data_IF_877869181480
#
_entry.id   IF_877869181480
#
_cell.length_a   1.000
_cell.length_b   1.000
_cell.length_c   1.000
_cell.angle_alpha   90.00
_cell.angle_beta   90.00
_cell.angle_gamma   90.00
#
_symmetry.space_group_name_H-M   'P 1'
#
loop_
_entity.id
_entity.type
_entity.pdbx_description
1 polymer ?
#
# COMPACT_ATOMS: atom_id res chain seq x y z
N UNK A 1 4.60 -10.46 7.76
CA UNK A 1 5.19 -11.77 6.91
C UNK A 1 6.92 -10.83 7.14
N UNK A 2 7.65 -11.95 7.23
CA UNK A 2 9.06 -11.80 7.43
C UNK A 2 9.56 -12.26 5.89
N UNK A 3 10.42 -11.46 5.18
CA UNK A 3 11.21 -11.41 4.26
C UNK A 3 12.50 -11.56 4.21
N UNK A 4 13.19 -12.21 4.08
CA UNK A 4 14.39 -12.27 4.24
C UNK A 4 15.62 -12.72 3.05
N UNK A 5 14.52 -12.91 1.53
CA UNK A 5 16.01 -13.27 0.85
C UNK A 5 15.98 -11.13 -0.20
N UNK A 6 16.60 -11.51 -1.21
CA UNK A 6 17.19 -10.85 -1.96
C UNK A 6 15.95 -9.71 -2.26
N UNK A 7 16.00 -8.62 -1.59
CA UNK A 7 14.55 -7.95 -2.19
C UNK A 7 14.83 -7.31 -3.88
N UNK A 8 15.93 -7.26 -4.73
CA UNK A 8 16.08 -6.93 -5.68
C UNK A 8 15.36 -8.10 -6.86
N UNK A 9 15.60 -9.00 -6.54
CA UNK A 9 14.72 -10.10 -6.80
C UNK A 9 13.42 -10.19 -6.92
N UNK A 10 12.85 -9.69 -6.04
CA UNK A 10 11.09 -9.53 -6.06
C UNK A 10 11.03 -8.69 -6.87
N UNK A 11 11.29 -6.98 -7.40
CA UNK A 11 11.53 -6.10 -8.06
C UNK A 11 11.71 -6.67 -9.67
N UNK A 12 12.76 -7.65 -9.82
CA UNK A 12 12.99 -8.06 -11.27
C UNK A 12 12.29 -8.82 -11.02
N UNK A 13 11.21 -10.08 -10.80
CA UNK A 13 10.66 -11.10 -11.12
C UNK A 13 9.17 -10.79 -11.44
N UNK A 14 8.64 -9.26 -10.78
CA UNK A 14 7.38 -8.69 -11.26
C UNK A 14 7.68 -7.67 -12.13
N UNK A 15 8.63 -7.16 -12.27
CA UNK A 15 9.50 -6.11 -13.12
C UNK A 15 8.64 -5.05 -12.75
N UNK A 16 8.51 -4.27 -11.16
CA UNK A 16 7.83 -3.35 -11.00
C UNK A 16 8.87 -3.47 -9.69
N UNK A 17 9.16 -1.92 -9.34
CA UNK A 17 9.96 -1.62 -8.32
C UNK A 17 8.82 -1.14 -7.02
N UNK A 18 9.11 -2.42 -6.22
CA UNK A 18 7.67 -3.12 -5.16
C UNK A 18 8.22 -2.01 -4.09
N UNK A 19 9.17 -1.24 -3.50
CA UNK A 19 9.39 -1.13 -2.89
C UNK A 19 10.21 0.80 -3.14
N UNK A 20 9.74 1.48 -4.35
CA UNK A 20 9.90 2.53 -4.33
C UNK A 20 11.39 3.40 -3.91
N UNK A 21 12.04 2.93 -4.00
CA UNK A 21 13.84 2.95 -3.61
C UNK A 21 14.21 3.30 -5.19
N UNK A 22 15.36 4.02 -4.93
CA UNK A 22 16.46 3.98 -6.24
C UNK A 22 17.45 2.48 -6.26
N UNK A 23 17.43 2.40 -4.91
CA UNK A 23 18.26 1.11 -5.03
C UNK A 23 17.87 -0.07 -5.68
N UNK A 24 16.50 -0.07 -5.87
CA UNK A 24 15.51 -1.06 -6.88
C UNK A 24 15.32 -0.78 -7.71
N UNK A 25 15.78 0.10 -8.49
CA UNK A 25 15.10 0.77 -9.72
C UNK A 25 15.67 -0.56 -10.50
N UNK A 26 14.90 -0.36 -11.40
CA UNK A 26 15.05 -1.82 -12.78
C UNK A 26 15.59 -1.17 -13.72
N UNK A 27 15.70 -0.08 -14.13
CA UNK A 27 15.48 0.65 -15.45
C UNK A 27 17.75 0.80 -15.31
N UNK A 28 18.28 0.94 -14.21
CA UNK A 28 19.84 1.05 -13.87
C UNK A 28 20.33 -0.50 -13.73
N UNK A 29 19.45 -1.40 -14.14
CA UNK A 29 19.82 -2.82 -13.97
C UNK A 29 20.60 -3.65 -15.63
N UNK A 30 21.55 -3.55 -15.74
CA UNK A 30 22.41 -4.19 -16.74
C UNK A 30 21.95 -6.23 -17.22
N UNK A 31 21.24 -6.14 -16.21
CA UNK A 31 20.29 -7.42 -16.39
C UNK A 31 18.94 -7.69 -16.74
N UNK A 32 19.05 -8.27 -18.02
CA UNK A 32 18.08 -8.97 -18.53
C UNK A 32 16.92 -9.07 -17.75
N UNK A 33 15.45 -8.66 -17.88
CA UNK A 33 14.62 -9.73 -16.41
C UNK A 33 14.69 -10.96 -17.12
N UNK A 34 14.27 -12.00 -16.41
CA UNK A 34 14.37 -13.47 -16.44
C UNK A 34 13.54 -13.64 -17.20
N UNK A 35 13.96 -14.10 -18.28
CA UNK A 35 13.59 -14.70 -19.36
C UNK A 35 12.28 -15.58 -18.99
N UNK A 36 10.75 -15.17 -19.36
CA UNK A 36 9.99 -16.14 -19.10
C UNK A 36 9.92 -17.52 -19.78
N UNK A 37 9.86 -18.55 -20.34
CA UNK A 37 9.28 -19.48 -21.12
C UNK A 37 7.84 -18.91 -21.77
N UNK A 38 6.99 -18.86 -22.60
CA UNK A 38 6.15 -18.77 -23.25
C UNK A 38 5.10 -18.91 -21.73
N UNK A 39 4.10 -18.49 -20.87
CA UNK A 39 3.92 -18.71 -19.62
C UNK A 39 2.15 -19.24 -19.92
N UNK A 40 1.55 -20.05 -19.70
CA UNK A 40 0.50 -20.52 -20.04
C UNK A 40 -0.49 -19.43 -19.06
N UNK A 41 -1.09 -19.49 -19.49
CA UNK A 41 -2.49 -18.08 -19.15
C UNK A 41 -2.85 -18.45 -17.15
N UNK A 42 -2.91 -19.71 -16.95
CA UNK A 42 -2.48 -19.85 -15.57
C UNK A 42 -1.24 -19.08 -15.13
N UNK A 43 -0.42 -19.02 -15.40
CA UNK A 43 0.68 -18.45 -15.16
C UNK A 43 0.82 -17.02 -15.34
N UNK A 44 0.37 -16.30 -16.01
CA UNK A 44 0.39 -14.90 -16.10
C UNK A 44 -0.89 -14.12 -15.14
N UNK A 45 -2.01 -15.25 -15.00
CA UNK A 45 -3.00 -15.04 -13.93
C UNK A 45 -2.25 -15.02 -12.20
N UNK A 46 -1.37 -16.06 -12.43
CA UNK A 46 -0.84 -16.39 -11.01
C UNK A 46 0.23 -14.93 -10.68
N UNK A 47 0.66 -14.79 -12.11
CA UNK A 47 1.86 -13.42 -12.12
C UNK A 47 1.32 -12.52 -11.38
N UNK A 48 0.53 -12.01 -12.04
CA UNK A 48 -0.69 -10.83 -11.89
C UNK A 48 -0.81 -10.79 -10.24
N UNK A 49 -1.45 -11.71 -9.75
CA UNK A 49 -1.87 -12.34 -8.37
C UNK A 49 -0.85 -11.87 -7.23
N UNK A 50 0.16 -12.43 -7.71
CA UNK A 50 1.55 -12.24 -6.83
C UNK A 50 1.90 -11.29 -6.78
N UNK A 51 1.91 -10.13 -7.89
CA UNK A 51 1.84 -9.00 -8.22
C UNK A 51 1.27 -7.93 -6.86
N UNK A 52 0.57 -8.05 -7.12
CA UNK A 52 -0.93 -7.51 -6.12
C UNK A 52 -0.26 -7.67 -4.55
N UNK A 53 -0.34 -9.02 -4.07
CA UNK A 53 -0.26 -9.27 -2.77
C UNK A 53 1.11 -9.25 -2.37
N UNK A 54 1.96 -9.01 -2.88
CA UNK A 54 3.77 -8.29 -2.54
C UNK A 54 3.21 -6.79 -2.66
N UNK A 55 2.88 -6.02 -3.49
CA UNK A 55 2.22 -4.85 -3.41
C UNK A 55 1.94 -4.51 -1.70
N UNK A 56 1.07 -4.93 -1.62
CA UNK A 56 0.36 -4.77 -0.39
C UNK A 56 1.27 -5.54 1.02
N UNK A 57 1.96 -6.10 0.47
CA UNK A 57 2.73 -6.91 1.49
C UNK A 57 2.15 -7.97 2.40
N UNK A 58 1.17 -8.63 1.90
CA UNK A 58 0.23 -9.54 2.43
C UNK A 58 0.67 -11.13 2.26
N UNK A 59 0.38 -11.93 3.10
CA UNK A 59 0.54 -13.34 3.05
C UNK A 59 -0.67 -13.74 1.92
N UNK A 60 -0.44 -14.79 1.92
CA UNK A 60 -1.54 -15.47 0.69
C UNK A 60 -2.99 -15.69 1.36
N UNK A 61 -2.94 -16.13 2.49
CA UNK A 61 -3.91 -16.46 3.65
C UNK A 61 -4.68 -14.73 3.41
N UNK A 62 -4.29 -14.01 3.96
CA UNK A 62 -5.22 -12.65 4.34
C UNK A 62 -5.37 -12.11 2.74
N UNK A 63 -4.79 -12.03 1.79
CA UNK A 63 -4.95 -11.88 0.69
C UNK A 63 -5.95 -12.59 0.01
N UNK A 64 -6.16 -13.66 0.04
CA UNK A 64 -7.43 -15.40 -0.54
C UNK A 64 -8.76 -14.46 0.90
N UNK A 65 -8.42 -14.43 2.28
CA UNK A 65 -9.58 -13.81 2.54
C UNK A 65 -10.30 -12.70 2.52
N UNK A 66 -9.13 -11.59 2.09
CA UNK A 66 -9.88 -9.96 1.47
C UNK A 66 -10.70 -10.07 -0.12
N UNK A 67 -10.39 -11.29 -0.78
CA UNK A 67 -11.05 -11.53 -2.00
C UNK A 67 -12.77 -12.35 -1.30
N UNK A 68 -12.70 -13.12 -0.76
CA UNK A 68 -13.86 -13.72 -0.18
C UNK A 68 -15.10 -12.62 1.05
N UNK A 69 -13.74 -11.96 1.28
CA UNK A 69 -15.06 -10.90 2.05
C UNK A 69 -15.70 -9.85 1.38
N UNK A 70 -14.79 -9.65 0.11
CA UNK A 70 -15.49 -8.70 -0.99
C UNK A 70 -16.84 -9.67 -1.45
N UNK A 71 -16.82 -11.00 -2.21
CA UNK A 71 -17.00 -11.66 -2.59
C UNK A 71 -18.75 -11.55 -1.68
N UNK A 72 -18.61 -11.83 -0.19
CA UNK A 72 -19.70 -12.06 1.02
C UNK A 72 -20.52 -10.41 0.19
N UNK A 73 -19.82 -9.57 0.04
CA UNK A 73 -19.96 -8.49 0.49
C UNK A 73 -21.26 -7.89 -0.64
N UNK A 74 -22.54 -8.09 -0.37
CA UNK A 74 -24.09 -6.86 -1.28
C UNK A 74 -23.92 -5.85 -1.77
N UNK A 75 -22.88 -5.22 -2.24
CA UNK A 75 -22.85 -3.84 -2.47
C UNK A 75 -23.11 -4.08 -4.01
N UNK A 76 -22.89 -2.94 -4.68
CA UNK A 76 -23.32 -2.68 -6.54
C UNK A 76 -22.18 -2.33 -6.70
N UNK A 77 -20.71 -2.32 -6.38
CA UNK A 77 -19.74 -2.27 -6.16
C UNK A 77 -19.31 -3.74 -7.00
N UNK A 78 -18.56 -4.12 -8.05
CA UNK A 78 -17.77 -5.31 -8.53
C UNK A 78 -17.00 -6.06 -7.53
N UNK A 79 -17.03 -7.24 -7.09
CA UNK A 79 -16.25 -7.92 -5.85
C UNK A 79 -14.81 -7.28 -6.23
N UNK A 80 -14.12 -7.36 -7.06
CA UNK A 80 -12.77 -6.30 -7.08
C UNK A 80 -12.84 -4.97 -6.35
N UNK A 81 -13.32 -4.52 -7.14
CA UNK A 81 -13.48 -2.84 -6.61
C UNK A 81 -13.69 -2.90 -5.43
N UNK A 82 -14.75 -3.32 -4.59
CA UNK A 82 -14.67 -3.72 -3.40
C UNK A 82 -13.39 -4.76 -2.90
N UNK A 83 -12.81 -5.28 -3.09
CA UNK A 83 -11.48 -5.97 -2.68
C UNK A 83 -10.18 -4.76 -2.65
N UNK A 84 -10.28 -4.00 -3.80
CA UNK A 84 -9.38 -2.74 -3.48
C UNK A 84 -9.80 -1.88 -2.87
N UNK A 85 -10.91 -1.62 -2.48
CA UNK A 85 -11.18 -0.49 -1.24
C UNK A 85 -11.40 -0.93 -0.15
N UNK A 86 -11.34 -2.53 0.33
CA UNK A 86 -10.65 -3.07 1.87
C UNK A 86 -9.38 -2.95 1.70
N UNK A 87 -8.37 -3.41 0.47
CA UNK A 87 -7.08 -3.40 0.36
C UNK A 87 -6.47 -1.45 0.80
N UNK A 88 -6.89 -0.98 0.26
CA UNK A 88 -6.47 0.86 0.05
C UNK A 88 -7.09 1.56 1.77
N UNK A 89 -8.25 0.76 2.11
CA UNK A 89 -8.22 1.32 3.53
C UNK A 89 -8.06 0.89 4.84
N UNK A 90 -6.84 0.06 4.78
CA UNK A 90 -5.98 -0.52 5.16
C UNK A 90 -5.11 0.86 6.01
N UNK A 91 -4.95 0.79 7.64
CA UNK A 91 -4.70 1.40 8.22
C UNK A 91 -2.86 1.84 7.78
N UNK A 92 -2.11 0.27 7.43
CA UNK A 92 -0.99 0.47 6.94
C UNK A 92 -0.39 1.11 5.69
N UNK A 93 -1.89 1.03 5.03
CA UNK A 93 -1.69 1.43 3.69
C UNK A 93 -2.06 2.78 3.44
N UNK A 94 -3.37 3.07 4.41
CA UNK A 94 -3.27 5.08 4.47
C UNK A 94 -2.20 5.52 4.74
N UNK A 95 -1.35 5.20 5.33
CA UNK A 95 -0.39 5.99 6.24
C UNK A 95 1.09 6.15 5.07
N UNK A 96 0.73 4.48 4.54
CA UNK A 96 1.60 4.80 3.12
C UNK A 96 1.52 5.99 2.30
N UNK A 97 0.00 5.71 1.96
CA UNK A 97 -0.72 6.64 0.97
C UNK A 97 -0.78 8.05 1.43
N UNK A 98 -0.43 8.61 2.50
CA UNK A 98 -0.33 9.90 3.67
C UNK A 98 1.71 10.46 3.20
N UNK A 99 1.98 9.46 2.49
CA UNK A 99 4.27 9.73 2.81
C UNK A 99 4.21 9.63 4.02
N UNK A 100 3.45 9.19 5.30
CA UNK A 100 4.31 9.13 6.58
C UNK A 100 5.50 7.77 6.18
N UNK A 101 5.31 7.22 5.73
CA UNK A 101 6.41 6.20 5.36
C UNK A 101 6.93 6.15 3.94
N UNK A 102 8.48 5.58 3.93
CA UNK A 102 8.85 5.21 2.39
C UNK A 102 8.34 4.14 1.25
N UNK A 103 7.68 3.35 2.54
CA UNK A 103 7.69 1.48 2.19
C UNK A 103 6.66 1.23 2.74
N UNK A 104 5.55 0.43 2.05
CA UNK A 104 4.16 -0.20 3.01
C UNK A 104 4.97 -1.03 4.27
N UNK A 105 6.25 -1.66 3.96
CA UNK A 105 6.51 -2.14 4.69
C UNK A 105 6.82 -1.37 6.35
N UNK A 106 7.71 -0.28 5.84
CA UNK A 106 7.93 0.48 6.94
C UNK A 106 6.84 1.06 7.34
N UNK A 107 5.92 1.75 6.96
CA UNK A 107 4.31 1.99 7.76
C UNK A 107 3.54 0.93 8.22
N UNK A 108 3.77 -0.29 8.01
CA UNK A 108 3.25 -1.38 8.71
C UNK A 108 3.95 -1.80 9.56
N UNK A 109 5.68 -1.58 9.89
CA UNK A 109 6.38 -1.40 11.39
C UNK A 109 6.33 0.04 11.97
N UNK A 110 5.58 0.65 11.35
CA UNK A 110 5.53 2.12 12.41
C UNK A 110 4.24 1.74 13.33
N UNK A 111 3.20 1.12 12.60
CA UNK A 111 1.93 0.49 13.12
C UNK A 111 2.00 -0.30 14.31
N UNK A 112 2.17 -1.00 13.76
CA UNK A 112 2.93 -2.80 14.37
C UNK A 112 3.33 -2.26 16.01
N UNK A 113 4.52 -1.33 15.62
CA UNK A 113 5.28 -0.18 17.39
C UNK A 113 4.37 0.83 17.81
N UNK A 114 3.13 0.89 16.99
CA UNK A 114 2.00 2.03 18.05
C UNK A 114 2.72 3.62 18.29
N UNK A 115 2.60 3.73 16.72
CA UNK A 115 3.07 5.20 16.35
C UNK A 115 2.41 6.24 15.76
N UNK A 116 1.09 5.63 16.14
CA UNK A 116 -0.18 6.40 15.68
C UNK A 116 -1.30 5.82 16.74
N UNK A 117 -2.07 7.08 16.18
CA UNK A 117 -3.53 6.39 17.19
C UNK A 117 -4.68 6.83 16.01
N UNK A 118 -5.70 6.40 16.22
CA UNK A 118 -6.84 6.34 15.06
C UNK A 118 -8.28 7.00 16.24
N UNK A 119 -8.72 8.09 16.22
CA UNK A 119 -9.30 8.60 16.44
C UNK A 119 -8.96 8.90 18.24
N UNK A 120 -7.90 9.34 18.36
CA UNK A 120 -7.15 9.34 19.95
C UNK A 120 -6.97 8.07 20.68
N UNK A 121 -7.47 6.61 20.14
CA UNK A 121 -7.03 5.41 20.75
C UNK A 121 -5.92 5.43 20.01
N UNK A 122 -4.59 4.84 20.99
CA UNK A 122 -3.36 4.19 20.58
C UNK A 122 -3.96 3.26 19.50
N UNK A 123 -2.89 2.73 18.22
CA UNK A 123 -3.36 1.32 17.22
C UNK A 123 -2.13 0.98 17.15
N UNK A 124 -1.96 -0.59 17.27
CA UNK A 124 -0.96 -1.44 17.06
C UNK A 124 -1.62 -2.76 15.74
N UNK A 125 -2.51 -2.72 15.07
CA UNK A 125 -3.26 -3.46 14.23
C UNK A 125 -3.06 -2.92 12.47
N UNK A 126 -1.90 -3.30 11.86
CA UNK A 126 -2.14 -2.82 10.84
C UNK A 126 -3.17 -3.03 10.38
N UNK A 127 -3.69 -4.08 9.91
CA UNK A 127 -5.13 -4.20 9.54
C UNK A 127 -6.43 -3.56 9.28
N UNK A 128 -6.39 -2.72 10.48
CA UNK A 128 -7.83 -2.13 10.74
C UNK A 128 -8.07 -1.34 9.37
N UNK A 129 -9.26 -1.57 9.36
CA UNK A 129 -9.65 -1.03 8.01
C UNK A 129 -10.60 0.45 8.70
N UNK A 130 -9.92 1.70 7.93
CA UNK A 130 -10.65 2.82 8.52
C UNK A 130 -11.53 3.41 7.75
N UNK A 131 -12.16 4.47 8.37
CA UNK A 131 -14.08 5.02 7.61
C UNK A 131 -13.47 6.42 7.38
N UNK A 132 -14.61 6.29 6.64
CA UNK A 132 -14.68 8.19 5.85
C UNK A 132 -14.87 8.70 7.63
N UNK A 133 -14.03 10.24 7.90
CA UNK A 133 -13.87 11.01 8.60
C UNK A 133 -13.16 10.39 10.37
N UNK A 134 -12.44 9.00 10.06
CA UNK A 134 -11.45 8.50 11.01
C UNK A 134 -10.24 9.55 10.69
N UNK A 135 -9.81 9.76 12.18
CA UNK A 135 -8.57 11.15 11.90
C UNK A 135 -7.44 10.26 12.70
N UNK A 136 -6.41 9.85 12.34
CA UNK A 136 -5.41 9.15 12.83
C UNK A 136 -4.02 10.30 12.81
N UNK A 137 -3.60 10.09 13.80
CA UNK A 137 -2.59 11.14 14.44
C UNK A 137 -1.08 10.43 15.18
N UNK A 138 -0.38 11.25 14.63
CA UNK A 138 1.07 10.85 15.50
C UNK A 138 1.24 10.86 16.46
N UNK A 139 2.00 10.51 17.68
CA UNK A 139 1.80 10.26 19.25
C UNK A 139 2.26 11.29 19.08
N UNK A 140 2.03 11.94 20.13
CA UNK A 140 2.89 13.40 20.98
C UNK A 140 3.99 12.82 21.13
N UNK A 141 4.33 11.85 22.21
CA UNK A 141 5.69 11.55 22.39
C UNK A 141 6.76 11.12 20.98
N UNK A 142 6.74 10.93 20.08
CA UNK A 142 7.20 10.93 18.63
C UNK A 142 7.27 11.91 18.16
N UNK A 143 6.60 12.68 17.98
CA UNK A 143 6.83 14.29 17.18
C UNK A 143 8.41 14.83 17.55
N UNK A 144 8.81 14.84 18.37
CA UNK A 144 10.23 15.30 18.87
C UNK A 144 11.58 14.22 18.55
N UNK A 145 10.83 12.95 17.97
CA UNK A 145 11.81 11.82 17.00
C UNK A 145 12.44 12.88 16.05
N UNK A 146 14.04 12.76 15.84
CA UNK A 146 14.87 12.74 14.70
C UNK A 146 13.84 12.22 13.72
N UNK A 147 13.43 10.90 13.74
CA UNK A 147 13.15 10.82 12.39
C UNK A 147 11.95 11.20 11.60
N UNK A 148 10.64 11.54 12.46
CA UNK A 148 9.61 12.52 12.44
C UNK A 148 9.95 13.97 11.82
N UNK A 149 11.03 13.99 12.09
CA UNK A 149 11.52 15.97 12.10
C UNK A 149 12.10 15.75 10.56
N UNK A 150 12.67 14.80 10.25
CA UNK A 150 13.07 14.85 8.76
C UNK A 150 12.16 14.32 7.90
N UNK A 151 11.10 13.58 8.67
CA UNK A 151 9.78 13.26 7.44
C UNK A 151 8.94 14.44 7.40
N UNK A 152 8.76 15.27 8.46
CA UNK A 152 8.14 16.90 8.35
C UNK A 152 8.95 17.66 6.94
N UNK A 153 10.29 17.67 7.11
CA UNK A 153 11.08 18.59 6.33
C UNK A 153 10.69 17.70 4.88
N UNK A 154 10.93 16.35 4.81
CA UNK A 154 10.52 16.04 3.86
C UNK A 154 9.00 16.19 3.18
N UNK A 155 7.77 15.97 3.89
CA UNK A 155 6.72 16.60 3.23
C UNK A 155 6.56 17.96 2.82
N UNK A 156 7.25 18.97 3.75
CA UNK A 156 6.76 20.11 3.44
C UNK A 156 7.89 20.38 1.84
N UNK A 157 8.91 19.59 1.60
CA UNK A 157 9.20 19.49 0.25
C UNK A 157 8.64 19.09 -0.83
N UNK A 158 8.01 17.90 -0.53
CA UNK A 158 7.23 17.35 -1.29
C UNK A 158 5.79 18.27 -1.62
N UNK A 159 5.52 18.86 -0.35
CA UNK A 159 4.19 19.70 -1.17
C UNK A 159 4.54 20.74 -1.73
N UNK A 160 5.84 21.73 -1.38
CA UNK A 160 6.27 22.92 -2.59
C UNK A 160 6.56 22.15 -4.02
N UNK A 161 7.30 21.12 -3.92
CA UNK A 161 7.70 21.36 -5.33
C UNK A 161 6.34 19.88 -6.25
N UNK A 162 5.40 19.71 -5.74
CA UNK A 162 4.45 19.06 -6.25
C UNK A 162 5.38 17.05 -6.64
N UNK A 163 5.66 16.91 -6.19
CA UNK A 163 6.64 16.02 -6.44
C UNK A 163 6.34 14.61 -5.48
N UNK A 164 4.71 14.55 -5.36
CA UNK A 164 4.22 13.44 -4.01
C UNK A 164 5.29 12.09 -4.64
N UNK A 165 5.98 11.32 -4.52
CA UNK A 165 6.32 9.79 -4.81
C UNK A 165 5.10 8.91 -4.38
N UNK A 166 4.17 8.87 -4.06
CA UNK A 166 2.55 8.72 -3.81
C UNK A 166 1.66 9.78 -4.71
N UNK A 167 0.67 9.48 -5.64
CA UNK A 167 -0.02 10.31 -6.37
C UNK A 167 -0.83 10.99 -4.79
N UNK A 168 -1.03 12.06 -4.93
CA UNK A 168 -2.16 12.93 -4.46
C UNK A 168 -3.48 12.21 -4.23
N UNK A 169 -3.59 11.55 -3.27
CA UNK A 169 -5.03 10.89 -2.88
C UNK A 169 -6.14 11.87 -3.04
N UNK A 170 -6.97 11.97 -3.64
CA UNK A 170 -8.06 13.44 -3.33
C UNK A 170 -8.74 12.46 -2.05
N UNK A 171 -9.08 11.56 -1.79
CA UNK A 171 -9.47 10.77 -0.59
C UNK A 171 -9.05 10.94 1.20
N UNK A 172 -7.94 11.58 0.76
CA UNK A 172 -7.43 11.86 1.99
C UNK A 172 -6.76 13.25 2.25
N UNK A 173 -6.67 13.67 3.68
CA UNK A 173 -6.50 14.93 3.87
C UNK A 173 -5.29 14.96 4.87
N UNK A 174 -3.79 15.51 4.28
CA UNK A 174 -3.13 15.28 5.20
C UNK A 174 -2.58 16.66 5.70
N UNK A 175 -2.90 16.98 7.19
CA UNK A 175 -1.90 18.15 8.15
C UNK A 175 -0.73 17.98 8.37
N UNK A 176 0.21 18.41 7.98
CA UNK A 176 1.41 18.53 7.63
C UNK A 176 1.80 19.08 9.35
N UNK A 177 1.41 19.86 9.67
CA UNK A 177 2.03 20.74 11.08
C UNK A 177 1.47 19.84 11.95
N UNK A 178 0.13 19.16 11.56
CA UNK A 178 -0.26 18.54 13.18
C UNK A 178 -0.09 17.28 13.21
N UNK A 179 0.84 16.87 11.49
CA UNK A 179 0.98 15.44 11.72
C UNK A 179 -0.23 14.11 11.70
N UNK A 180 -1.12 14.62 11.53
CA UNK A 180 -3.00 14.40 11.09
C UNK A 180 -3.08 13.52 9.87
N UNK A 181 -4.06 12.73 9.50
CA UNK A 181 -4.69 12.05 8.18
C UNK A 181 -5.82 12.63 8.46
N UNK A 182 -6.69 12.76 7.75
CA UNK A 182 -8.08 13.02 8.18
C UNK A 182 -8.43 12.14 6.71
N UNK A 183 -9.56 11.01 6.63
CA UNK A 183 -9.88 10.34 5.14
C UNK A 183 -11.55 11.34 5.26
N UNK A 184 -11.23 11.19 4.43
CA UNK A 184 -12.58 12.47 3.63
C UNK A 184 -13.82 11.20 2.72
N UNK A 185 -13.09 10.10 1.91
CA UNK A 185 -14.05 9.55 1.04
C UNK A 185 -13.48 8.49 1.23
N UNK A 186 -14.15 7.22 1.13
CA UNK A 186 -14.05 5.98 0.11
C UNK A 186 -13.22 6.38 -1.38
N UNK A 187 -12.09 5.40 -1.04
CA UNK A 187 -11.66 5.53 -2.50
C UNK A 187 -12.19 4.93 -3.74
N UNK A 188 -12.17 5.88 -4.75
CA UNK A 188 -12.45 5.21 -5.97
C UNK A 188 -11.74 4.41 -7.06
N UNK A 189 -12.11 4.15 -7.94
CA UNK A 189 -11.33 3.37 -9.08
C UNK A 189 -10.07 4.32 -9.71
N UNK A 190 -10.23 5.14 -9.33
CA UNK A 190 -8.87 6.51 -10.16
C UNK A 190 -7.63 6.41 -9.32
N UNK A 191 -8.42 5.65 -7.69
CA UNK A 191 -6.91 5.91 -6.73
C UNK A 191 -6.44 4.44 -6.78
N UNK A 192 -6.44 3.53 -7.41
CA UNK A 192 -6.25 2.49 -7.23
C UNK A 192 -5.11 2.50 -8.25
N UNK A 193 -4.34 1.22 -7.59
CA UNK A 193 -3.17 1.19 -8.70
C UNK A 193 -2.59 0.31 -9.85
N UNK A 194 -2.87 1.59 -10.76
CA UNK A 194 -3.39 1.39 -12.15
C UNK A 194 -2.71 -0.06 -12.69
N UNK A 195 -1.33 -0.45 -11.70
CA UNK A 195 -0.08 -1.02 -12.62
C UNK A 195 -0.85 -3.03 -12.64
N UNK A 196 -2.07 -2.48 -11.43
CA UNK A 196 -2.74 -3.87 -11.05
C UNK A 196 -3.58 -4.47 -12.25
N UNK A 197 -3.34 -5.40 -13.02
CA UNK A 197 -4.30 -5.81 -13.75
C UNK A 197 -5.41 -6.84 -13.21
N UNK A 198 -6.45 -6.23 -12.80
CA UNK A 198 -7.42 -6.77 -12.11
C UNK A 198 -8.18 -8.06 -12.61
N UNK A 199 -8.64 -8.27 -13.89
CA UNK A 199 -9.18 -9.09 -14.35
C UNK A 199 -9.01 -10.58 -14.33
N UNK A 200 -6.99 -10.06 -14.30
CA UNK A 200 -6.84 -11.66 -14.50
C UNK A 200 -6.59 -11.94 -12.74
N UNK A 201 -6.40 -11.61 -12.06
CA UNK A 201 -6.48 -11.58 -10.63
C UNK A 201 -8.05 -11.98 -10.21
N UNK A 202 -8.81 -11.81 -10.50
CA UNK A 202 -10.55 -12.32 -10.36
C UNK A 202 -10.87 -13.54 -11.28
N UNK A 203 -10.27 -13.75 -12.57
CA UNK A 203 -9.68 -14.94 -13.31
C UNK A 203 -9.54 -16.12 -12.42
N UNK A 204 -8.33 -15.48 -12.09
CA UNK A 204 -7.31 -16.95 -10.77
C UNK A 204 -8.00 -17.34 -10.16
N UNK A 205 -8.60 -16.91 -9.51
CA UNK A 205 -10.02 -16.82 -8.17
C UNK A 205 -11.20 -17.86 -8.26
N UNK A 206 -11.75 -17.23 -9.52
CA UNK A 206 -12.78 -17.95 -10.25
C UNK A 206 -12.70 -19.32 -10.35
N UNK A 207 -12.02 -19.98 -10.55
CA UNK A 207 -11.44 -21.36 -10.89
C UNK A 207 -11.15 -21.73 -9.66
#
# INVERSE_FOLDING_TARGET
MRYTWPKKKLCRREWVNLFGTEKYDLTKSNRAPLRSRKSSEYGVQLRKKQLAKRMFWLSEKQFASYFTKAQKSKAEWTTWEKMMQFLELRLDNVIYRANFARTRIQSRQFVSHAHFTLNWVKVDVPSISVKVWDVISLRDKLKESPLYKSLLEELEEFSKSNKWKVSACKWIEVDSKKLTITIKAIPAKEDFEQILDIQKIVEFYSK
#
